data_IF_775250429480
#
_entry.id   IF_775250429480
#
_cell.length_a   1.000
_cell.length_b   1.000
_cell.length_c   1.000
_cell.angle_alpha   90.00
_cell.angle_beta   90.00
_cell.angle_gamma   90.00
#
_symmetry.space_group_name_H-M   'P 1'
#
loop_
_entity.id
_entity.type
_entity.pdbx_description
1 polymer ?
#
# COMPACT_ATOMS: atom_id res chain seq x y z
N UNK A 1 47.74 -24.29 21.08
CA UNK A 1 47.82 -23.00 20.08
C UNK A 1 46.21 -22.33 19.71
N UNK A 2 46.65 -21.21 19.69
CA UNK A 2 45.35 -19.87 20.09
C UNK A 2 45.13 -19.38 18.57
N UNK A 3 44.28 -19.81 18.14
CA UNK A 3 43.67 -19.41 16.13
C UNK A 3 43.19 -18.12 16.42
N UNK A 4 43.98 -16.94 15.94
CA UNK A 4 43.34 -15.61 15.45
C UNK A 4 42.42 -15.18 14.19
N UNK A 5 41.42 -16.15 14.25
CA UNK A 5 41.23 -16.00 12.92
C UNK A 5 39.10 -15.09 12.62
N UNK A 6 39.19 -14.39 13.84
CA UNK A 6 38.06 -13.75 14.18
C UNK A 6 38.44 -12.14 13.32
N UNK A 7 39.44 -11.71 12.63
CA UNK A 7 39.56 -10.33 11.77
C UNK A 7 39.45 -10.08 10.63
N UNK A 8 39.12 -11.10 9.86
CA UNK A 8 39.32 -11.41 8.82
C UNK A 8 37.77 -11.40 8.51
N UNK A 9 37.03 -12.13 8.48
CA UNK A 9 35.65 -11.92 7.75
C UNK A 9 35.20 -10.52 7.80
N UNK A 10 35.19 -9.85 8.70
CA UNK A 10 34.67 -8.10 9.16
C UNK A 10 35.65 -7.33 7.75
N UNK A 11 36.49 -7.42 7.63
CA UNK A 11 37.31 -6.77 6.33
C UNK A 11 36.69 -7.22 5.29
N UNK A 12 36.68 -8.20 4.93
CA UNK A 12 35.94 -8.75 3.70
C UNK A 12 34.58 -8.40 3.65
N UNK A 13 33.58 -7.89 4.57
CA UNK A 13 32.19 -7.88 4.39
C UNK A 13 32.77 -6.07 4.11
N UNK A 14 32.87 -5.37 4.69
CA UNK A 14 33.46 -4.21 4.18
C UNK A 14 33.80 -3.89 2.94
N UNK A 15 34.77 -4.61 2.29
CA UNK A 15 35.07 -4.34 1.03
C UNK A 15 33.85 -4.15 0.08
N UNK A 16 32.88 -5.32 0.24
CA UNK A 16 32.03 -5.66 -0.59
C UNK A 16 31.02 -4.58 -0.64
N UNK A 17 30.69 -3.59 0.45
CA UNK A 17 29.86 -2.73 0.60
C UNK A 17 30.49 -1.31 0.04
N UNK A 18 31.53 -1.28 0.07
CA UNK A 18 32.16 0.22 -0.87
C UNK A 18 31.86 0.05 -2.19
N UNK A 19 32.43 -1.16 -2.84
CA UNK A 19 31.85 -1.43 -4.23
C UNK A 19 30.89 -0.95 -4.56
N UNK A 20 29.97 -1.52 -3.27
CA UNK A 20 28.32 -1.35 -4.13
C UNK A 20 28.11 -0.46 -4.24
N UNK A 21 28.40 0.51 -3.27
CA UNK A 21 27.82 2.11 -3.47
C UNK A 21 28.52 2.85 -4.06
N UNK A 22 29.85 2.62 -4.99
CA UNK A 22 30.45 3.00 -5.71
C UNK A 22 29.92 3.58 -7.50
N UNK A 23 29.20 2.19 -7.42
CA UNK A 23 28.46 1.74 -8.46
C UNK A 23 26.44 2.42 -8.82
N UNK A 24 26.63 3.33 -8.00
CA UNK A 24 25.27 3.84 -7.75
C UNK A 24 25.51 5.38 -8.06
N UNK A 25 26.24 6.00 -8.45
CA UNK A 25 26.74 7.12 -8.07
C UNK A 25 27.38 8.04 -9.67
N UNK A 26 27.23 7.01 -10.66
CA UNK A 26 27.59 7.15 -12.07
C UNK A 26 26.79 7.58 -13.43
N UNK A 27 25.62 8.19 -13.14
CA UNK A 27 24.77 8.75 -14.37
C UNK A 27 23.90 9.69 -13.82
N UNK A 28 24.53 11.29 -14.08
CA UNK A 28 24.02 12.42 -14.41
C UNK A 28 24.52 12.59 -15.40
N UNK A 29 24.09 13.15 -16.65
CA UNK A 29 24.14 13.72 -17.79
C UNK A 29 23.06 14.02 -18.71
N UNK A 30 23.28 15.63 -19.11
CA UNK A 30 21.94 16.13 -19.36
C UNK A 30 21.54 16.27 -20.81
N UNK A 31 20.85 16.75 -21.61
CA UNK A 31 21.05 17.62 -22.66
C UNK A 31 20.76 16.91 -24.20
N UNK A 32 19.59 17.19 -24.46
CA UNK A 32 19.13 17.87 -25.95
C UNK A 32 19.56 17.08 -26.79
N UNK A 33 18.40 16.55 -28.19
CA UNK A 33 18.01 17.42 -29.19
C UNK A 33 16.80 16.36 -30.18
N UNK A 34 15.60 17.17 -30.71
CA UNK A 34 15.12 17.28 -31.70
C UNK A 34 14.99 16.06 -32.92
N UNK A 35 13.82 15.67 -33.05
CA UNK A 35 13.61 15.52 -34.28
C UNK A 35 11.74 14.86 -34.44
N UNK A 36 10.55 15.90 -34.53
CA UNK A 36 9.59 15.75 -34.97
C UNK A 36 8.72 14.47 -35.04
N UNK A 37 7.87 14.40 -35.19
CA UNK A 37 6.55 13.55 -36.20
C UNK A 37 5.54 14.08 -35.74
N UNK A 38 4.63 14.78 -37.02
CA UNK A 38 3.08 15.83 -36.00
C UNK A 38 1.71 14.77 -36.56
N UNK A 39 1.18 15.27 -35.02
CA UNK A 39 -0.29 14.96 -34.97
C UNK A 39 -1.59 14.03 -35.50
N UNK A 40 -2.59 13.86 -35.52
CA UNK A 40 -3.27 14.73 -33.61
C UNK A 40 -4.59 13.74 -33.53
N UNK A 41 -4.68 13.38 -32.11
CA UNK A 41 -6.54 13.49 -31.63
C UNK A 41 -6.57 12.84 -30.83
N UNK A 42 -7.18 13.62 -29.27
CA UNK A 42 -8.13 13.16 -28.89
C UNK A 42 -7.78 12.63 -27.29
N UNK A 43 -7.98 13.07 -25.90
CA UNK A 43 -7.57 12.80 -24.59
C UNK A 43 -8.98 11.80 -24.37
N UNK A 44 -8.61 10.95 -23.39
CA UNK A 44 -8.94 11.30 -22.12
C UNK A 44 -7.96 11.26 -20.61
N UNK A 45 -8.03 12.54 -20.28
CA UNK A 45 -7.66 12.60 -18.69
C UNK A 45 -7.22 11.18 -18.21
N UNK A 46 -6.11 11.18 -18.61
CA UNK A 46 -5.28 10.15 -17.16
C UNK A 46 -5.10 10.61 -15.92
N UNK A 47 -5.95 9.77 -15.28
CA UNK A 47 -5.78 9.69 -13.38
C UNK A 47 -4.55 10.26 -13.04
N UNK A 48 -4.06 11.14 -11.66
CA UNK A 48 -3.29 11.62 -11.55
C UNK A 48 -2.48 9.95 -10.80
N UNK A 49 -1.14 9.69 -11.41
CA UNK A 49 -0.65 9.27 -10.93
C UNK A 49 -0.19 9.34 -9.41
N UNK A 50 -0.49 8.66 -8.24
CA UNK A 50 -0.04 9.14 -7.08
C UNK A 50 1.05 8.41 -6.60
N UNK A 51 2.15 9.78 -6.98
CA UNK A 51 3.58 9.13 -6.39
C UNK A 51 3.36 8.55 -5.20
N UNK A 52 4.65 7.91 -4.66
CA UNK A 52 4.92 7.62 -3.03
C UNK A 52 4.75 8.62 -1.86
N UNK A 53 3.43 8.49 -1.35
CA UNK A 53 2.64 9.25 -0.16
C UNK A 53 3.40 9.00 0.77
N UNK A 54 4.15 9.85 1.20
CA UNK A 54 5.23 9.70 2.72
C UNK A 54 4.27 9.35 4.07
N UNK A 55 2.53 9.24 3.75
CA UNK A 55 1.60 8.53 4.86
C UNK A 55 1.53 7.22 4.31
N UNK A 56 1.27 6.54 3.11
CA UNK A 56 1.35 5.08 2.96
C UNK A 56 2.73 4.79 2.20
N UNK A 57 3.05 4.33 2.73
CA UNK A 57 5.16 3.90 2.65
C UNK A 57 4.76 2.27 1.84
N UNK A 58 4.56 2.37 0.62
CA UNK A 58 4.17 0.67 -0.10
C UNK A 58 4.91 0.56 0.02
N UNK A 59 4.70 -1.06 -0.30
CA UNK A 59 6.08 -2.59 0.19
C UNK A 59 6.37 -2.67 1.56
N UNK A 60 6.19 -1.19 2.55
CA UNK A 60 6.63 -1.80 3.77
C UNK A 60 5.95 -2.88 4.95
N UNK A 61 6.99 -3.65 5.39
CA UNK A 61 6.06 -4.60 6.20
C UNK A 61 5.84 -4.99 7.60
N UNK A 62 4.52 -5.06 8.03
CA UNK A 62 4.36 -4.43 9.30
C UNK A 62 4.61 -5.82 9.98
N UNK A 63 5.47 -6.34 10.78
CA UNK A 63 5.98 -7.70 11.39
C UNK A 63 4.72 -8.33 12.39
N UNK A 64 4.78 -7.57 13.06
CA UNK A 64 3.40 -7.61 14.22
C UNK A 64 1.95 -8.16 13.93
N UNK A 65 1.26 -7.44 12.94
CA UNK A 65 0.44 -7.77 12.07
C UNK A 65 0.39 -8.50 10.30
N UNK A 66 1.61 -8.70 10.96
CA UNK A 66 1.75 -9.49 9.64
C UNK A 66 1.52 -9.16 7.96
N UNK A 67 1.40 -7.99 7.80
CA UNK A 67 0.64 -7.14 7.04
C UNK A 67 2.00 -6.65 5.89
N UNK A 68 1.64 -6.37 5.12
CA UNK A 68 2.22 -5.43 3.67
C UNK A 68 1.43 -4.19 3.08
N UNK A 69 1.94 -3.40 3.44
CA UNK A 69 1.03 -2.22 2.90
C UNK A 69 1.42 -2.22 1.32
N UNK A 70 0.23 -2.00 0.61
CA UNK A 70 0.15 -2.14 -0.75
C UNK A 70 -0.04 -1.00 -1.40
N UNK A 71 -0.26 -0.27 -0.94
CA UNK A 71 -0.09 1.34 -1.73
C UNK A 71 -1.67 2.15 -1.24
N UNK A 72 -2.02 3.13 -2.12
CA UNK A 72 -2.92 3.73 -2.01
C UNK A 72 -3.89 3.24 -2.70
N UNK A 73 -5.54 3.05 -3.05
CA UNK A 73 -6.35 2.38 -3.76
C UNK A 73 -7.56 3.49 -3.65
N UNK A 74 -8.10 3.98 -4.73
CA UNK A 74 -9.39 4.99 -4.66
C UNK A 74 -10.77 3.86 -4.30
N UNK A 75 -11.59 4.26 -3.37
CA UNK A 75 -12.71 4.04 -2.82
C UNK A 75 -13.67 4.73 -2.78
N UNK A 76 -14.93 4.11 -3.10
CA UNK A 76 -16.23 4.94 -2.38
C UNK A 76 -17.00 4.29 -1.14
N UNK A 77 -17.24 4.71 -0.08
CA UNK A 77 -17.94 4.44 1.00
C UNK A 77 -19.09 5.38 1.49
N UNK A 78 -20.02 5.18 1.47
CA UNK A 78 -21.35 6.29 1.76
C UNK A 78 -21.66 6.83 0.71
N UNK A 79 -21.21 7.07 -0.68
CA UNK A 79 -21.33 7.77 -2.01
C UNK A 79 -19.72 8.60 -1.45
N UNK A 80 -19.14 8.96 -0.92
CA UNK A 80 -18.04 9.64 -0.88
C UNK A 80 -16.70 8.80 -1.36
N UNK A 81 -16.18 9.17 -2.47
CA UNK A 81 -14.85 8.66 -3.24
C UNK A 81 -13.41 9.25 -2.35
N UNK A 82 -12.65 8.43 -2.06
CA UNK A 82 -11.51 8.90 -1.39
C UNK A 82 -10.20 8.20 -1.49
N UNK A 83 -8.95 8.39 -1.30
CA UNK A 83 -8.25 7.60 -1.53
C UNK A 83 -7.64 6.98 0.21
N UNK A 84 -7.82 5.70 0.20
CA UNK A 84 -7.33 4.71 1.28
C UNK A 84 -5.96 4.20 1.06
N UNK A 85 -5.04 4.01 1.91
CA UNK A 85 -3.99 3.16 1.89
C UNK A 85 -4.56 2.09 2.58
N UNK A 86 -4.35 1.16 1.86
CA UNK A 86 -4.16 -0.55 1.71
C UNK A 86 -2.76 -1.38 2.40
N UNK A 87 -3.40 -2.28 3.01
CA UNK A 87 -2.78 -3.17 3.82
C UNK A 87 -3.38 -4.39 3.44
N UNK A 88 -2.17 -5.52 2.95
CA UNK A 88 -2.87 -7.11 2.94
C UNK A 88 -2.23 -7.74 4.39
N UNK A 89 -3.08 -8.88 4.70
CA UNK A 89 -2.97 -10.01 5.98
C UNK A 89 -2.77 -10.75 5.17
N UNK A 90 -1.49 -11.43 5.14
CA UNK A 90 -1.12 -13.13 5.23
C UNK A 90 -0.84 -13.92 6.01
N UNK A 91 -1.29 -15.06 6.26
CA UNK A 91 -0.75 -16.36 6.98
C UNK A 91 0.26 -16.72 6.59
N UNK A 92 1.28 -17.61 7.49
CA UNK A 92 2.62 -18.11 7.43
C UNK A 92 2.90 -18.59 5.80
N UNK A 93 1.70 -19.14 5.36
CA UNK A 93 1.87 -19.88 4.20
C UNK A 93 1.67 -19.07 3.08
N UNK A 94 1.92 -17.70 3.35
CA UNK A 94 1.70 -16.30 2.06
C UNK A 94 0.46 -16.50 1.47
N UNK A 95 -0.80 -17.54 2.19
CA UNK A 95 -2.11 -17.16 1.47
C UNK A 95 -2.53 -15.59 2.61
N UNK A 96 -2.61 -15.18 1.49
CA UNK A 96 -3.95 -14.01 1.89
C UNK A 96 -5.57 -14.34 2.00
N UNK A 97 -5.24 -13.56 3.44
CA UNK A 97 -6.05 -13.44 4.22
C UNK A 97 -7.54 -12.23 4.26
N UNK A 98 -6.89 -11.43 4.32
CA UNK A 98 -7.55 -10.25 4.82
C UNK A 98 -6.74 -8.68 3.72
N UNK A 99 -7.48 -7.60 3.19
CA UNK A 99 -7.35 -6.72 3.12
C UNK A 99 -7.91 -5.15 3.57
N UNK A 100 -7.29 -4.59 3.92
CA UNK A 100 -7.66 -3.23 4.71
C UNK A 100 -7.34 -2.18 4.35
N UNK A 101 -8.01 -1.55 3.95
CA UNK A 101 -8.06 0.29 3.74
C UNK A 101 -8.74 1.36 4.37
N UNK A 102 -7.20 2.46 4.49
CA UNK A 102 -8.01 3.03 6.16
C UNK A 102 -7.76 4.67 5.18
N UNK A 103 -8.29 5.79 5.43
CA UNK A 103 -8.09 7.35 4.98
C UNK A 103 -6.65 7.57 6.44
N UNK A 104 -6.35 8.81 6.10
CA UNK A 104 -5.15 9.25 6.97
C UNK A 104 -5.71 9.67 8.01
N UNK A 105 -6.80 10.70 7.84
CA UNK A 105 -6.76 11.88 8.36
C UNK A 105 -8.15 11.65 9.13
N UNK A 106 -9.22 10.70 8.42
CA UNK A 106 -11.20 10.49 8.99
C UNK A 106 -10.99 8.68 8.93
N UNK A 107 -12.13 8.63 10.07
CA UNK A 107 -12.20 7.26 10.28
C UNK A 107 -12.90 6.68 9.29
N UNK A 108 -12.50 6.68 8.02
CA UNK A 108 -13.18 5.94 7.02
C UNK A 108 -11.81 4.19 7.04
N UNK A 109 -12.62 3.43 6.71
CA UNK A 109 -12.20 1.73 6.65
C UNK A 109 -12.75 1.08 5.64
N UNK A 110 -12.06 0.32 4.79
CA UNK A 110 -13.01 -0.77 3.74
C UNK A 110 -12.05 -1.95 4.52
N UNK A 111 -12.96 -3.08 4.75
CA UNK A 111 -12.51 -4.25 5.06
C UNK A 111 -12.49 -5.10 3.80
N UNK A 112 -12.16 -5.98 3.34
CA UNK A 112 -12.15 -7.23 2.40
C UNK A 112 -11.53 -8.49 2.78
N UNK A 113 -12.06 -9.94 2.75
CA UNK A 113 -11.52 -10.97 3.51
C UNK A 113 -11.43 -11.96 1.80
N UNK A 114 -10.48 -12.31 2.07
CA UNK A 114 -10.33 -13.73 0.75
C UNK A 114 -11.00 -14.92 1.00
N UNK A 115 -11.38 -15.64 -0.07
CA UNK A 115 -12.32 -16.53 -0.12
C UNK A 115 -11.45 -18.23 -0.03
N UNK A 116 -10.14 -18.23 -0.14
CA UNK A 116 -9.57 -19.32 -0.50
C UNK A 116 -9.55 -19.42 -1.73
N UNK A 117 -9.78 -18.58 -2.81
CA UNK A 117 -9.87 -18.74 -4.06
C UNK A 117 -9.04 -17.48 -4.70
N UNK A 118 -8.60 -16.39 -3.85
CA UNK A 118 -8.43 -15.71 -4.64
C UNK A 118 -9.01 -14.71 -4.69
N UNK A 119 -10.49 -14.63 -4.57
CA UNK A 119 -11.14 -13.57 -4.71
C UNK A 119 -11.45 -12.93 -3.66
N UNK A 120 -11.61 -11.45 -3.82
CA UNK A 120 -11.92 -11.12 -2.23
C UNK A 120 -13.42 -10.29 -2.82
N UNK A 121 -13.62 -10.43 -1.29
CA UNK A 121 -15.42 -10.03 -1.28
C UNK A 121 -15.55 -8.19 0.07
N UNK A 122 -16.06 -7.83 -0.20
CA UNK A 122 -16.55 -6.34 1.06
C UNK A 122 -16.86 -7.33 2.28
N UNK A 123 -16.46 -6.66 3.87
CA UNK A 123 -16.90 -7.46 4.46
C UNK A 123 -17.51 -6.51 5.29
N UNK A 124 -16.94 -5.22 5.77
CA UNK A 124 -16.87 -3.50 6.27
C UNK A 124 -16.39 -2.91 6.16
N UNK A 125 -16.97 -1.96 6.21
CA UNK A 125 -17.19 -0.94 6.29
C UNK A 125 -17.43 0.41 7.53
N UNK A 126 -16.45 1.53 7.83
CA UNK A 126 -16.84 2.16 8.68
C UNK A 126 -16.58 3.47 7.85
N UNK A 127 -17.37 4.49 8.29
CA UNK A 127 -17.42 6.21 8.03
C UNK A 127 -17.93 6.95 9.40
N UNK A 128 -17.43 8.17 9.10
CA UNK A 128 -17.94 9.68 9.93
C UNK A 128 -19.22 10.05 9.16
N UNK A 129 -20.56 10.31 9.99
CA UNK A 129 -21.68 10.65 9.68
C UNK A 129 -22.08 11.68 10.36
N UNK A 130 -21.68 12.69 10.25
CA UNK A 130 -22.18 13.95 11.34
C UNK A 130 -20.85 13.90 13.04
N UNK A 131 -22.25 13.89 13.70
CA UNK A 131 -21.31 13.73 15.31
C UNK A 131 -20.99 11.71 15.83
N UNK A 132 -21.14 11.33 14.49
CA UNK A 132 -21.35 9.57 14.24
C UNK A 132 -20.22 9.07 13.85
N UNK A 133 -19.59 7.80 14.32
CA UNK A 133 -19.27 6.76 13.39
C UNK A 133 -20.23 5.90 13.37
N UNK A 134 -20.52 5.68 11.60
CA UNK A 134 -20.91 4.34 11.50
C UNK A 134 -20.11 3.43 11.50
N UNK A 135 -20.66 1.70 11.09
CA UNK A 135 -20.30 1.22 10.75
C UNK A 135 -20.86 0.15 10.20
N UNK A 136 -20.98 -0.66 8.69
CA UNK A 136 -21.71 -1.18 8.09
C UNK A 136 -21.48 -2.75 7.18
N UNK A 137 -21.62 -3.84 8.04
CA UNK A 137 -21.44 -5.38 7.26
C UNK A 137 -22.26 -5.48 6.39
N UNK A 138 -21.21 -6.50 5.61
CA UNK A 138 -21.55 -7.10 4.18
C UNK A 138 -21.57 -8.83 4.60
N UNK A 139 -22.42 -9.10 3.94
CA UNK A 139 -22.66 -10.29 3.36
C UNK A 139 -21.78 -10.61 2.26
N UNK A 140 -21.39 -12.07 1.84
CA UNK A 140 -19.90 -12.53 0.97
C UNK A 140 -20.66 -11.80 -0.68
N UNK A 141 -22.23 -11.81 -0.92
CA UNK A 141 -22.95 -11.22 -2.03
C UNK A 141 -22.57 -9.50 -2.18
N UNK A 142 -22.71 -9.03 -1.48
CA UNK A 142 -22.52 -7.63 -0.90
C UNK A 142 -23.56 -7.05 -0.31
N UNK A 143 -24.57 -7.85 -0.06
CA UNK A 143 -25.78 -7.20 0.86
C UNK A 143 -25.75 -6.66 2.12
N UNK A 144 -26.26 -5.37 2.48
CA UNK A 144 -25.68 -5.39 3.66
C UNK A 144 -26.43 -6.17 4.73
N UNK A 145 -25.77 -6.53 5.65
CA UNK A 145 -26.33 -7.20 6.83
C UNK A 145 -26.67 -6.37 8.47
N UNK A 146 -26.05 -5.45 8.66
CA UNK A 146 -25.98 -4.38 9.42
C UNK A 146 -25.18 -3.51 9.34
N UNK A 147 -25.85 -2.26 9.64
CA UNK A 147 -25.97 -0.91 9.75
C UNK A 147 -25.83 -0.48 11.34
N UNK A 148 -24.91 0.10 12.02
CA UNK A 148 -25.08 0.91 13.13
C UNK A 148 -24.08 2.13 13.25
N UNK A 149 -24.68 3.11 14.08
CA UNK A 149 -24.34 4.39 13.98
C UNK A 149 -24.02 4.68 15.47
N UNK A 150 -22.50 4.84 15.82
CA UNK A 150 -22.44 5.50 17.52
C UNK A 150 -21.55 6.99 17.60
N UNK A 151 -22.18 7.73 18.62
CA UNK A 151 -21.39 9.13 18.48
C UNK A 151 -20.60 9.01 19.05
N UNK A 152 -19.44 9.85 18.52
CA UNK A 152 -18.36 10.12 19.23
C UNK A 152 -18.63 11.55 20.34
N UNK A 153 -18.35 10.67 21.82
CA UNK A 153 -18.16 11.67 22.54
C UNK A 153 -17.09 12.57 22.87
#
# INVERSE_FOLDING_TARGET
MKTNTKKYGIMALLGVLIVGIVLISGCVEDSEKEYATEQPAEEPAGEPSVGPSDWCPEGTVLPIEKSKITGIEKHTINGKTMNLCCKEMSRPDGEKVMKTCSSKDAMYVVTFMYDGTGKMYKTKEIYPEGDKVCSRLFSRDGTVIMERCVKIE
#
